data_IF_541549480902
#
_entry.id   IF_541549480902
#
_cell.length_a   1.000
_cell.length_b   1.000
_cell.length_c   1.000
_cell.angle_alpha   90.00
_cell.angle_beta   90.00
_cell.angle_gamma   90.00
#
_symmetry.space_group_name_H-M   'P 1'
#
loop_
_entity.id
_entity.type
_entity.pdbx_description
1 polymer ?
#
# COMPACT_ATOMS: atom_id res chain seq x y z
N UNK A 1 -17.15 -0.13 -21.34
CA UNK A 1 -17.37 -1.09 -22.00
C UNK A 1 -15.83 -1.59 -22.10
N UNK A 2 -16.19 -2.86 -22.22
CA UNK A 2 -15.38 -4.09 -22.14
C UNK A 2 -14.94 -4.61 -23.46
N UNK A 3 -13.63 -3.68 -23.60
CA UNK A 3 -12.95 -4.35 -25.36
C UNK A 3 -12.58 -5.93 -24.96
N UNK A 4 -13.48 -6.57 -26.14
CA UNK A 4 -13.06 -7.80 -26.37
C UNK A 4 -11.35 -8.28 -27.33
N UNK A 5 -10.25 -8.75 -26.65
CA UNK A 5 -9.01 -8.37 -26.89
C UNK A 5 -8.84 -8.74 -28.50
N UNK A 6 -9.97 -9.72 -28.87
CA UNK A 6 -9.95 -10.28 -29.94
C UNK A 6 -10.68 -9.41 -31.16
N UNK A 7 -11.24 -8.47 -30.98
CA UNK A 7 -12.01 -7.52 -31.91
C UNK A 7 -10.67 -5.85 -32.49
N UNK A 8 -10.56 -5.89 -31.20
CA UNK A 8 -8.70 -4.98 -31.96
C UNK A 8 -7.92 -5.79 -32.82
N UNK A 9 -7.56 -7.00 -32.46
CA UNK A 9 -6.35 -7.65 -33.15
C UNK A 9 -7.01 -7.58 -34.66
N UNK A 10 -8.54 -7.84 -35.37
CA UNK A 10 -8.87 -7.76 -36.48
C UNK A 10 -9.05 -6.52 -37.11
N UNK A 11 -8.49 -5.03 -36.93
CA UNK A 11 -8.11 -4.19 -36.76
C UNK A 11 -7.09 -3.19 -36.91
N UNK A 12 -6.01 -4.49 -36.69
CA UNK A 12 -4.52 -4.06 -37.01
C UNK A 12 -3.71 -3.73 -38.13
N UNK A 13 -4.84 -3.36 -39.07
CA UNK A 13 -4.06 -2.95 -40.34
C UNK A 13 -2.80 -1.53 -39.88
N UNK A 14 -1.37 -1.69 -39.57
CA UNK A 14 -0.77 -1.02 -39.11
C UNK A 14 -0.56 0.22 -38.40
N UNK A 15 -0.20 -0.63 -36.87
CA UNK A 15 0.15 0.62 -36.24
C UNK A 15 1.59 0.98 -35.77
N UNK A 16 2.15 2.54 -36.06
CA UNK A 16 3.20 2.55 -36.16
C UNK A 16 4.12 1.91 -35.22
N UNK A 17 5.43 1.59 -35.21
CA UNK A 17 5.88 0.56 -34.49
C UNK A 17 6.47 2.04 -32.98
N UNK A 18 6.81 2.85 -33.30
CA UNK A 18 6.95 3.88 -32.02
C UNK A 18 5.53 4.28 -31.47
N UNK A 19 4.04 3.85 -32.22
CA UNK A 19 2.70 4.00 -31.09
C UNK A 19 2.74 2.37 -30.55
N UNK A 20 3.14 1.12 -30.79
CA UNK A 20 3.73 0.37 -29.49
C UNK A 20 4.74 0.15 -29.17
N UNK A 21 5.98 1.24 -28.98
CA UNK A 21 6.78 1.50 -28.49
C UNK A 21 6.48 2.32 -27.15
N UNK A 22 5.68 3.56 -27.79
CA UNK A 22 4.67 4.40 -26.52
C UNK A 22 3.76 3.73 -25.60
N UNK A 23 3.31 2.73 -26.26
CA UNK A 23 2.18 1.74 -25.45
C UNK A 23 2.68 1.18 -24.64
N UNK A 24 3.71 0.59 -25.08
CA UNK A 24 4.64 -0.42 -24.15
C UNK A 24 5.21 0.08 -22.63
N UNK A 25 5.95 1.62 -23.37
CA UNK A 25 6.37 2.16 -22.44
C UNK A 25 5.49 3.09 -21.68
N UNK A 26 4.21 3.38 -21.64
CA UNK A 26 3.15 3.76 -20.59
C UNK A 26 2.94 2.29 -20.17
N UNK A 27 2.57 1.11 -20.42
CA UNK A 27 2.86 -0.19 -19.71
C UNK A 27 3.85 -0.71 -19.21
N UNK A 28 4.67 -0.01 -18.65
CA UNK A 28 5.44 -0.57 -17.58
C UNK A 28 4.84 -1.89 -16.42
N UNK A 29 5.53 -3.08 -17.07
CA UNK A 29 4.74 -3.91 -16.21
C UNK A 29 4.99 -3.49 -14.61
N UNK A 30 3.80 -4.13 -14.22
CA UNK A 30 3.35 -3.23 -12.45
C UNK A 30 4.55 -3.89 -12.25
N UNK A 31 5.59 -2.98 -11.22
CA UNK A 31 6.59 -3.42 -10.58
C UNK A 31 6.20 -4.04 -8.93
N UNK A 32 5.00 -4.41 -8.98
CA UNK A 32 4.14 -5.51 -7.86
C UNK A 32 3.51 -6.11 -8.67
N UNK A 33 3.57 -7.78 -8.36
CA UNK A 33 2.58 -8.37 -8.61
C UNK A 33 0.91 -8.15 -7.97
N UNK A 34 -0.03 -8.32 -8.75
CA UNK A 34 -1.13 -7.63 -7.48
C UNK A 34 -1.91 -9.39 -6.85
N UNK A 35 -0.93 -10.55 -7.43
CA UNK A 35 -1.94 -11.41 -6.87
C UNK A 35 -1.12 -11.81 -5.63
N UNK A 36 0.00 -11.17 -5.15
CA UNK A 36 1.01 -11.56 -3.87
C UNK A 36 0.93 -10.24 -3.14
N UNK A 37 0.81 -10.92 -1.89
CA UNK A 37 0.96 -9.52 -0.42
C UNK A 37 2.04 -8.98 -0.38
N UNK A 38 2.20 -7.45 -0.15
CA UNK A 38 2.91 -6.46 0.30
C UNK A 38 2.89 -6.62 1.45
N UNK A 39 4.44 -6.30 1.99
CA UNK A 39 4.46 -5.35 3.17
C UNK A 39 4.66 -3.69 2.82
N UNK A 40 3.85 -2.60 3.50
CA UNK A 40 4.21 -1.47 2.89
C UNK A 40 4.19 -0.47 4.60
N UNK A 41 5.50 0.18 4.22
CA UNK A 41 5.96 1.05 5.77
C UNK A 41 6.17 2.16 5.58
N UNK A 42 6.57 3.46 6.24
CA UNK A 42 6.64 4.21 6.21
C UNK A 42 8.42 4.40 6.50
N UNK A 43 9.18 4.78 5.59
CA UNK A 43 10.66 5.34 5.56
C UNK A 43 10.65 6.47 6.09
N UNK A 44 11.20 6.45 7.32
CA UNK A 44 11.30 8.03 8.52
C UNK A 44 12.52 8.93 7.90
N UNK A 45 13.38 8.23 7.03
CA UNK A 45 14.63 9.29 5.70
C UNK A 45 13.95 9.84 4.92
N UNK A 46 13.04 8.85 4.28
CA UNK A 46 12.54 9.17 2.62
C UNK A 46 11.29 10.15 3.13
N UNK A 47 10.79 10.31 3.97
CA UNK A 47 9.19 10.57 3.95
C UNK A 47 7.96 10.09 3.28
N UNK A 48 8.80 8.79 2.57
CA UNK A 48 7.49 8.33 1.91
C UNK A 48 7.16 6.74 2.18
N UNK A 49 6.03 6.25 1.92
CA UNK A 49 5.86 4.28 1.78
C UNK A 49 6.55 4.03 1.26
N UNK A 50 7.52 2.69 1.55
CA UNK A 50 8.10 1.66 1.08
C UNK A 50 7.28 0.80 0.80
N UNK A 51 7.22 0.33 -0.32
CA UNK A 51 6.35 -1.14 -0.65
C UNK A 51 7.53 -2.56 -0.87
N UNK A 52 7.08 -3.49 -0.17
CA UNK A 52 8.20 -4.74 -0.12
C UNK A 52 7.44 -5.82 -0.53
N UNK A 53 7.58 -6.59 -1.60
CA UNK A 53 7.60 -7.60 -2.10
C UNK A 53 8.18 -9.00 -1.91
N UNK A 54 7.94 -10.06 -1.97
CA UNK A 54 9.13 -10.95 -1.99
C UNK A 54 10.49 -10.48 -0.70
N UNK A 55 10.39 -9.86 -0.37
CA UNK A 55 11.40 -9.44 0.68
C UNK A 55 12.40 -8.31 0.31
N UNK A 56 12.02 -7.85 -1.04
CA UNK A 56 12.58 -6.36 -1.41
C UNK A 56 11.97 -5.50 -1.45
N UNK A 57 12.27 -4.42 -1.19
CA UNK A 57 11.56 -3.00 -1.45
C UNK A 57 11.56 -2.72 -3.22
N UNK A 58 10.00 -2.94 -3.52
CA UNK A 58 9.96 -2.70 -5.30
C UNK A 58 9.55 -1.46 -5.54
N UNK A 59 8.98 -0.68 -4.33
CA UNK A 59 8.52 0.68 -4.78
C UNK A 59 8.53 1.83 -3.64
N UNK A 60 8.90 2.71 -4.01
CA UNK A 60 8.33 3.74 -3.21
C UNK A 60 7.16 4.88 -3.13
N UNK A 61 6.53 5.69 -2.33
CA UNK A 61 4.98 6.09 -3.48
C UNK A 61 4.41 7.14 -1.83
N UNK A 62 4.14 8.02 -2.41
CA UNK A 62 3.47 8.67 -1.85
C UNK A 62 1.72 8.69 -1.19
N UNK A 63 1.33 7.60 -1.68
CA UNK A 63 -0.41 6.88 -1.93
C UNK A 63 0.20 5.56 -2.27
N UNK A 64 -0.85 4.70 -2.13
CA UNK A 64 -1.74 3.32 -2.10
C UNK A 64 -2.42 3.33 -1.72
N UNK A 65 -3.39 2.29 -2.08
CA UNK A 65 -4.47 1.10 -1.92
C UNK A 65 -3.71 -0.17 -1.92
N UNK A 66 -5.12 -0.40 -0.57
CA UNK A 66 -4.77 -1.84 -0.46
C UNK A 66 -6.16 -2.71 0.06
N UNK A 67 -5.98 -3.45 -0.34
CA UNK A 67 -7.50 -4.83 -0.25
C UNK A 67 -6.71 -5.75 0.79
N UNK A 68 -7.23 -5.86 2.12
CA UNK A 68 -7.65 -7.00 2.94
C UNK A 68 -6.17 -6.63 3.64
N UNK A 69 -6.21 -5.70 4.44
CA UNK A 69 -5.11 -5.40 4.93
C UNK A 69 -4.77 -5.99 6.41
N UNK A 70 -3.58 -6.57 6.77
CA UNK A 70 -3.58 -6.50 7.61
C UNK A 70 -2.35 -5.73 8.58
N UNK A 71 -2.97 -4.91 10.05
CA UNK A 71 -2.02 -4.06 10.72
C UNK A 71 -1.13 -5.18 11.73
N UNK A 72 0.27 -5.32 10.82
CA UNK A 72 0.91 -5.71 11.57
C UNK A 72 2.45 -5.50 12.28
N UNK A 73 2.48 -5.95 13.61
CA UNK A 73 3.51 -5.10 14.46
C UNK A 73 4.61 -6.54 14.62
N UNK A 74 5.26 -6.32 13.94
CA UNK A 74 6.85 -7.51 14.83
C UNK A 74 7.12 -7.12 16.05
N UNK A 75 6.66 -7.63 16.92
CA UNK A 75 7.26 -7.71 18.65
C UNK A 75 8.73 -7.52 18.41
N UNK A 76 9.41 -8.92 18.00
CA UNK A 76 10.83 -8.57 18.34
C UNK A 76 11.28 -7.53 17.99
N UNK A 77 10.68 -6.60 16.99
CA UNK A 77 11.07 -5.48 16.31
C UNK A 77 10.54 -4.51 17.09
N UNK A 78 9.53 -4.27 17.97
CA UNK A 78 8.97 -3.39 19.02
C UNK A 78 10.09 -3.53 20.28
N UNK A 79 10.25 -4.91 20.74
CA UNK A 79 11.12 -5.01 21.86
C UNK A 79 12.64 -4.07 21.71
N UNK A 80 13.06 -4.77 20.36
CA UNK A 80 14.41 -4.05 20.41
C UNK A 80 14.04 -2.46 20.28
N UNK A 81 13.30 -1.55 19.26
CA UNK A 81 12.95 -0.39 19.56
C UNK A 81 12.72 0.58 20.96
N UNK A 82 12.41 -0.50 21.68
CA UNK A 82 12.19 -0.16 23.44
C UNK A 82 13.33 -0.08 23.93
N UNK A 83 14.38 -1.32 24.03
CA UNK A 83 15.61 -1.31 24.18
C UNK A 83 16.49 -0.44 24.11
N UNK A 84 16.90 -0.16 22.64
CA UNK A 84 17.87 0.95 21.88
C UNK A 84 17.39 1.70 21.78
N UNK A 85 15.84 2.63 22.00
CA UNK A 85 15.53 3.87 21.71
C UNK A 85 15.80 4.30 20.85
N UNK A 86 16.15 3.29 19.55
CA UNK A 86 16.45 3.61 18.23
C UNK A 86 15.48 2.82 17.24
N UNK A 87 14.29 3.52 16.72
CA UNK A 87 13.53 3.04 15.59
C UNK A 87 14.14 2.03 14.57
N UNK A 88 13.57 1.33 14.43
CA UNK A 88 13.98 0.38 13.24
C UNK A 88 12.67 -0.15 12.10
N UNK A 89 12.55 -0.69 11.43
CA UNK A 89 11.28 -0.77 10.54
C UNK A 89 10.62 -2.16 11.46
N UNK A 90 9.30 -2.19 11.58
CA UNK A 90 8.96 -3.25 12.67
C UNK A 90 7.42 -2.90 12.10
N UNK A 91 6.70 -2.48 11.97
CA UNK A 91 5.33 -2.48 11.91
C UNK A 91 4.98 -1.88 10.25
N UNK A 92 4.10 -2.91 9.97
CA UNK A 92 3.92 -2.97 8.56
C UNK A 92 2.10 -2.89 7.62
N UNK A 93 1.92 -2.39 6.90
CA UNK A 93 0.30 -2.85 6.76
C UNK A 93 0.67 -3.85 5.38
N UNK A 94 -0.56 -4.93 5.52
CA UNK A 94 0.22 -6.05 4.62
C UNK A 94 -0.79 -6.69 3.67
N UNK A 95 -1.16 -6.48 2.69
CA UNK A 95 -2.42 -6.74 1.81
C UNK A 95 -2.13 -6.79 0.40
N UNK A 96 -3.25 -6.89 -0.88
CA UNK A 96 -2.79 -6.75 -2.03
C UNK A 96 -3.14 -5.56 -2.04
N UNK A 97 -1.94 -4.74 -3.56
CA UNK A 97 -2.61 -3.53 -4.06
C UNK A 97 -3.37 -3.44 -4.96
N UNK A 98 -4.13 -2.52 -4.91
CA UNK A 98 -5.12 -2.45 -5.97
C UNK A 98 -5.26 -0.90 -6.88
N UNK A 99 -5.79 -0.88 -7.91
CA UNK A 99 -5.62 0.10 -8.73
C UNK A 99 -6.63 2.18 -8.04
N UNK A 100 -7.42 1.30 -7.62
CA UNK A 100 -8.63 2.21 -7.65
C UNK A 100 -9.65 1.74 -6.16
N UNK A 101 -10.28 2.37 -5.60
CA UNK A 101 -10.99 2.37 -4.82
C UNK A 101 -12.52 3.28 -4.88
N UNK A 102 -13.93 3.11 -4.71
CA UNK A 102 -14.78 3.85 -4.53
C UNK A 102 -14.47 5.14 -3.75
N UNK A 103 -15.12 6.40 -4.30
CA UNK A 103 -13.94 7.73 -3.30
C UNK A 103 -14.84 7.20 -2.15
N UNK A 104 -16.37 7.30 -2.19
CA UNK A 104 -16.87 7.16 -1.02
C UNK A 104 -17.50 6.18 -0.27
N UNK A 105 -16.19 5.88 0.94
CA UNK A 105 -16.55 5.07 1.79
C UNK A 105 -17.77 4.93 2.92
N UNK A 106 -18.72 3.96 3.23
CA UNK A 106 -19.36 4.06 4.34
C UNK A 106 -19.09 4.15 5.63
N UNK A 107 -17.59 3.55 5.56
CA UNK A 107 -17.12 3.69 7.54
C UNK A 107 -15.76 4.24 6.88
N UNK A 108 -15.13 5.23 7.83
CA UNK A 108 -13.62 5.42 7.45
C UNK A 108 -13.09 5.18 9.48
N UNK A 109 -12.26 4.82 9.21
CA UNK A 109 -11.25 4.80 10.74
C UNK A 109 -9.85 5.24 10.23
N UNK A 110 -9.18 6.10 10.94
CA UNK A 110 -7.83 6.44 11.15
C UNK A 110 -7.08 5.19 12.29
N UNK A 111 -5.42 4.61 11.05
CA UNK A 111 -5.27 3.73 11.85
C UNK A 111 -3.78 4.23 12.63
N UNK A 112 -3.65 4.33 13.62
CA UNK A 112 -1.88 4.56 14.12
C UNK A 112 -1.48 3.82 14.70
N UNK A 113 -0.02 3.96 14.78
CA UNK A 113 0.90 3.28 15.47
C UNK A 113 1.69 3.81 16.30
N UNK A 114 2.50 3.96 17.46
CA UNK A 114 3.23 4.36 18.60
C UNK A 114 3.72 3.39 19.68
N UNK A 115 5.15 2.36 18.91
CA UNK A 115 6.04 1.36 19.81
C UNK A 115 6.01 1.67 21.53
N UNK A 116 6.16 3.03 21.51
CA UNK A 116 6.07 3.22 23.30
C UNK A 116 5.20 3.13 23.79
N UNK A 117 3.38 3.40 23.13
CA UNK A 117 2.60 3.64 24.12
C UNK A 117 2.19 2.06 23.73
N UNK A 118 2.13 1.53 22.59
CA UNK A 118 1.14 0.41 21.51
C UNK A 118 1.76 -0.96 21.28
N UNK A 119 1.22 -2.03 21.67
CA UNK A 119 1.87 -3.61 21.10
C UNK A 119 1.53 -3.29 19.53
N UNK A 120 0.19 -2.97 19.73
CA UNK A 120 -0.86 -3.22 18.15
C UNK A 120 -0.74 -1.69 16.85
N UNK A 121 -1.25 -2.18 16.35
CA UNK A 121 -2.39 -0.98 15.48
C UNK A 121 -3.49 -0.11 16.35
N UNK A 122 -3.77 0.99 16.40
CA UNK A 122 -4.65 0.95 17.25
C UNK A 122 -6.09 2.04 16.63
N UNK A 123 -7.35 2.40 16.25
CA UNK A 123 -7.68 3.52 15.72
C UNK A 123 -7.42 4.53 16.59
N UNK A 124 -7.37 6.19 15.59
CA UNK A 124 -7.28 7.17 16.03
C UNK A 124 -8.45 7.44 16.59
N UNK A 125 -8.77 8.10 17.82
CA UNK A 125 -10.10 8.38 18.76
C UNK A 125 -10.48 7.49 19.93
N UNK A 126 -10.51 6.20 19.27
CA UNK A 126 -10.65 5.46 20.81
C UNK A 126 -9.72 4.59 21.54
N UNK A 127 -8.62 4.11 20.42
CA UNK A 127 -7.52 3.46 21.24
C UNK A 127 -7.68 1.84 21.32
N UNK A 128 -8.55 1.51 20.42
CA UNK A 128 -9.35 0.46 20.77
C UNK A 128 -8.02 -0.56 19.27
N UNK A 129 -7.37 -1.34 19.56
CA UNK A 129 -6.86 -2.58 18.60
C UNK A 129 -7.50 -2.72 17.21
N UNK A 130 -7.01 -2.49 16.01
CA UNK A 130 -7.34 -2.57 14.86
C UNK A 130 -6.32 -3.96 14.10
N UNK A 131 -6.86 -4.73 13.99
CA UNK A 131 -6.02 -5.61 13.19
C UNK A 131 -6.43 -5.66 11.70
N UNK A 132 -7.42 -5.54 11.50
CA UNK A 132 -7.12 -5.87 9.51
C UNK A 132 -8.70 -4.86 9.43
N UNK A 133 -9.03 -4.48 7.97
CA UNK A 133 -10.64 -3.91 7.17
C UNK A 133 -10.46 -4.58 5.91
N UNK A 134 -11.36 -4.24 5.45
CA UNK A 134 -11.27 -4.80 3.83
C UNK A 134 -10.49 -3.97 2.69
N UNK A 135 -10.78 -2.77 3.29
CA UNK A 135 -9.39 -1.99 2.54
C UNK A 135 -8.54 -0.85 3.28
N UNK A 136 -7.85 -0.51 2.58
CA UNK A 136 -7.15 0.63 3.54
C UNK A 136 -6.15 2.18 1.89
N UNK A 137 -6.17 3.18 2.44
CA UNK A 137 -5.39 3.86 1.65
C UNK A 137 -4.62 4.73 3.27
N UNK A 138 -3.57 4.19 2.40
CA UNK A 138 -2.02 5.20 3.11
C UNK A 138 -1.68 6.10 1.88
N UNK A 139 -0.90 6.93 2.82
CA UNK A 139 -1.01 8.43 2.16
C UNK A 139 0.25 9.21 2.83
N UNK A 140 0.78 10.38 2.27
CA UNK A 140 1.83 11.10 2.71
C UNK A 140 0.96 12.81 2.78
N UNK A 141 1.15 13.21 4.02
CA UNK A 141 0.01 14.59 3.99
C UNK A 141 1.11 15.16 4.99
N UNK A 142 1.66 16.54 4.10
CA UNK A 142 2.91 17.25 5.10
C UNK A 142 4.23 16.26 5.46
N UNK A 143 5.02 15.40 4.67
CA UNK A 143 5.82 14.52 5.32
C UNK A 143 5.26 13.59 6.44
N UNK A 144 3.97 13.69 6.35
CA UNK A 144 3.77 12.65 7.96
C UNK A 144 2.54 11.50 7.36
N UNK A 145 2.85 9.70 8.09
CA UNK A 145 1.86 9.21 7.38
C UNK A 145 0.54 9.19 7.80
N UNK A 146 -0.17 9.06 6.94
CA UNK A 146 -1.88 8.88 7.14
C UNK A 146 -2.62 7.52 6.73
N UNK A 147 -3.04 6.72 7.33
CA UNK A 147 -3.60 5.56 7.45
C UNK A 147 -4.90 5.53 7.41
N UNK A 148 -5.61 5.35 6.48
CA UNK A 148 -7.17 5.44 6.70
C UNK A 148 -7.58 3.41 6.48
N UNK A 149 -8.36 3.29 7.72
CA UNK A 149 -8.78 1.71 7.05
C UNK A 149 -10.59 2.02 6.66
N UNK A 150 -10.93 1.26 5.48
CA UNK A 150 -11.94 1.81 4.54
C UNK A 150 -13.00 0.31 4.58
N UNK A 151 -14.40 1.10 4.45
CA UNK A 151 -15.48 0.17 4.42
C UNK A 151 -16.32 0.79 2.89
N UNK A 152 -16.94 -0.31 2.44
CA UNK A 152 -17.58 -0.02 1.03
C UNK A 152 -18.96 -0.70 0.74
#
# INVERSE_FOLDING_TARGET
MNYNYLQILDHMEHIPETTLENTVTIMKPKKIDPDKKVDIYFNLHKKVWSVRQGGKVVQHTSFIQVKDPQYVVGQKGRERVLREKKKNVHAFVRGYVVDGLPIFPDKQRFVSYNPYKNNSFVERGTGDGICSSPFASLEVINQKPRVEALWY
#
